data_IF_171084255161
#
_entry.id   IF_171084255161
#
_cell.length_a   1.000
_cell.length_b   1.000
_cell.length_c   1.000
_cell.angle_alpha   90.00
_cell.angle_beta   90.00
_cell.angle_gamma   90.00
#
_symmetry.space_group_name_H-M   'P 1'
#
loop_
_entity.id
_entity.type
_entity.pdbx_description
1 polymer ?
#
# COMPACT_ATOMS: atom_id res chain seq x y z
N UNK A 1 -5.40 -16.71 -11.83
CA UNK A 1 -5.71 -16.07 -10.91
C UNK A 1 -6.58 -14.75 -11.58
N UNK A 2 -7.32 -14.50 -10.99
CA UNK A 2 -7.73 -12.76 -11.21
C UNK A 2 -7.37 -11.60 -10.67
N UNK A 3 -6.56 -10.70 -11.28
CA UNK A 3 -6.05 -9.62 -11.16
C UNK A 3 -6.64 -8.84 -9.79
N UNK A 4 -7.92 -8.71 -9.37
CA UNK A 4 -8.36 -8.31 -8.52
C UNK A 4 -8.19 -9.41 -7.04
N UNK A 5 -7.84 -10.22 -7.54
CA UNK A 5 -7.37 -11.29 -6.02
C UNK A 5 -6.56 -10.61 -5.03
N UNK A 6 -7.04 -10.64 -3.53
CA UNK A 6 -6.37 -9.63 -2.14
C UNK A 6 -4.90 -9.86 -2.47
N UNK A 7 -4.76 -11.14 -2.40
CA UNK A 7 -2.82 -11.45 -2.58
C UNK A 7 -2.01 -11.08 -3.39
N UNK A 8 -2.81 -11.19 -4.83
CA UNK A 8 -2.23 -10.37 -6.12
C UNK A 8 -1.97 -8.63 -5.66
N UNK A 9 -2.81 -7.93 -5.28
CA UNK A 9 -3.04 -6.60 -5.24
C UNK A 9 -1.66 -6.38 -3.44
N UNK A 10 -1.47 -7.34 -2.58
CA UNK A 10 -0.83 -7.43 -2.08
C UNK A 10 0.63 -7.54 -1.78
N UNK A 11 0.76 -8.24 -2.74
CA UNK A 11 2.15 -8.73 -3.40
C UNK A 11 2.42 -7.88 -4.30
N UNK A 12 1.60 -6.83 -5.29
CA UNK A 12 1.79 -5.20 -6.23
C UNK A 12 2.29 -4.22 -5.07
N UNK A 13 1.43 -4.16 -4.06
CA UNK A 13 2.29 -3.03 -2.84
C UNK A 13 3.85 -3.75 -2.39
N UNK A 14 3.43 -4.70 -1.96
CA UNK A 14 5.16 -5.29 -1.55
C UNK A 14 6.02 -5.26 -2.78
N UNK A 15 6.14 -5.33 -3.56
CA UNK A 15 6.76 -4.99 -5.39
C UNK A 15 7.08 -3.63 -4.99
N UNK A 16 6.17 -2.60 -5.04
CA UNK A 16 5.97 -1.36 -5.39
C UNK A 16 7.25 -0.65 -4.27
N UNK A 17 6.96 -1.26 -2.86
CA UNK A 17 7.80 -1.09 -2.03
C UNK A 17 9.41 -1.21 -2.03
N UNK A 18 9.11 -2.55 -2.41
CA UNK A 18 10.72 -2.97 -2.89
C UNK A 18 11.36 -2.10 -3.54
N UNK A 19 10.76 -1.66 -4.77
CA UNK A 19 11.37 -1.12 -5.60
C UNK A 19 11.76 0.53 -5.57
N UNK A 20 10.93 0.58 -4.32
CA UNK A 20 11.36 2.11 -4.01
C UNK A 20 12.41 2.16 -3.10
N UNK A 21 12.51 1.34 -2.21
CA UNK A 21 14.14 0.95 -1.42
C UNK A 21 14.79 0.49 -2.16
N UNK A 22 15.22 0.03 -3.18
CA UNK A 22 16.02 -0.31 -3.91
C UNK A 22 16.61 1.06 -4.83
N UNK A 23 15.88 1.64 -5.07
CA UNK A 23 15.80 3.64 -5.73
C UNK A 23 16.79 4.48 -4.38
N UNK A 24 16.21 4.02 -3.32
CA UNK A 24 16.61 4.74 -1.73
C UNK A 24 18.25 4.16 -1.56
N UNK A 25 18.70 3.38 -2.18
CA UNK A 25 20.23 2.32 -1.63
C UNK A 25 20.59 3.04 -2.91
N UNK A 26 20.54 3.27 -3.93
CA UNK A 26 21.34 3.84 -4.58
C UNK A 26 21.14 5.48 -5.02
N UNK A 27 20.25 6.38 -3.94
CA UNK A 27 20.44 7.69 -4.12
C UNK A 27 19.50 7.75 -5.20
N UNK A 28 18.67 7.10 -5.88
CA UNK A 28 17.67 8.01 -6.76
C UNK A 28 16.75 8.49 -6.52
N UNK A 29 16.37 9.30 -5.59
CA UNK A 29 15.44 9.60 -5.41
C UNK A 29 13.88 10.16 -6.27
N UNK A 30 14.58 10.76 -7.30
CA UNK A 30 13.40 10.70 -8.34
C UNK A 30 12.58 9.54 -8.72
N UNK A 31 13.51 7.92 -9.08
CA UNK A 31 12.91 6.78 -9.13
C UNK A 31 12.08 6.43 -7.92
N UNK A 32 12.67 6.81 -6.64
CA UNK A 32 12.12 6.51 -5.20
C UNK A 32 10.42 6.79 -5.21
N UNK A 33 10.73 8.05 -5.73
CA UNK A 33 9.27 9.24 -5.72
C UNK A 33 8.44 8.88 -6.47
N UNK A 34 9.13 8.04 -8.02
CA UNK A 34 7.76 7.43 -9.09
C UNK A 34 7.00 6.00 -7.83
N UNK A 35 8.13 5.49 -7.75
CA UNK A 35 7.60 4.85 -6.71
C UNK A 35 6.36 4.68 -5.67
N UNK A 36 6.78 5.46 -5.23
CA UNK A 36 6.01 5.85 -4.06
C UNK A 36 4.37 6.72 -4.46
N UNK A 37 4.67 7.60 -5.96
CA UNK A 37 3.38 8.01 -6.51
C UNK A 37 2.46 7.11 -7.15
N UNK A 38 3.63 6.35 -7.38
CA UNK A 38 2.24 4.36 -7.71
C UNK A 38 1.68 4.26 -7.01
N UNK A 39 2.61 3.86 -5.44
CA UNK A 39 1.69 3.21 -4.52
C UNK A 39 0.48 3.87 -3.60
N UNK A 40 0.47 5.56 -3.67
CA UNK A 40 -0.75 6.25 -3.29
C UNK A 40 -1.59 5.92 -4.32
N UNK A 41 -1.53 5.99 -5.97
CA UNK A 41 -2.39 5.96 -6.58
C UNK A 41 -2.67 4.43 -6.24
N UNK A 42 -2.02 3.53 -6.39
CA UNK A 42 -2.96 1.97 -6.19
C UNK A 42 -3.55 1.98 -5.04
N UNK A 43 -3.38 2.09 -3.62
CA UNK A 43 -3.94 2.78 -2.86
C UNK A 43 -5.68 3.36 -3.04
N UNK A 44 -5.46 4.39 -3.83
CA UNK A 44 -6.39 5.44 -3.55
C UNK A 44 -7.34 4.67 -4.92
N UNK A 45 -7.00 4.28 -5.97
CA UNK A 45 -7.83 3.60 -7.45
C UNK A 45 -7.80 2.37 -7.06
N UNK A 46 -7.26 1.75 -6.46
CA UNK A 46 -7.48 -0.31 -6.00
C UNK A 46 -7.84 -0.60 -4.96
N UNK A 47 -6.34 -0.93 -4.63
CA UNK A 47 -7.03 -1.75 -3.16
C UNK A 47 -7.14 -1.22 -1.89
N UNK A 48 -7.50 0.22 -1.97
CA UNK A 48 -7.79 0.51 -0.79
C UNK A 48 -9.53 1.23 -1.07
N UNK A 49 -9.99 0.94 -2.38
CA UNK A 49 -11.10 1.50 -2.65
C UNK A 49 -12.31 0.31 -2.23
N UNK A 50 -11.60 -0.87 -2.35
CA UNK A 50 -12.61 -2.04 -1.81
C UNK A 50 -12.23 -3.12 -0.19
N UNK A 51 -10.87 -2.54 -0.01
CA UNK A 51 -10.72 -3.31 1.50
C UNK A 51 -11.26 -3.23 2.34
N UNK A 52 -12.10 -2.41 2.45
CA UNK A 52 -13.21 -2.01 3.51
C UNK A 52 -14.61 -3.27 3.22
N UNK A 53 -15.28 -3.28 2.18
CA UNK A 53 -16.07 -4.22 2.00
C UNK A 53 -15.44 -5.70 2.13
N UNK A 54 -14.63 -5.91 1.71
CA UNK A 54 -14.08 -7.12 1.67
C UNK A 54 -13.58 -7.75 3.14
N UNK A 55 -12.96 -6.86 4.09
CA UNK A 55 -12.48 -7.12 5.44
C UNK A 55 -14.50 -7.30 5.92
N UNK A 56 -15.07 -6.70 5.77
CA UNK A 56 -16.33 -6.30 6.26
C UNK A 56 -16.98 -8.26 6.00
N UNK A 57 -17.14 -8.21 4.64
CA UNK A 57 -17.63 -9.85 4.23
C UNK A 57 -16.54 -10.77 4.82
N UNK A 58 -15.69 -11.03 5.11
CA UNK A 58 -15.10 -12.12 5.72
C UNK A 58 -15.13 -12.23 7.03
N UNK A 59 -15.26 -10.94 7.94
CA UNK A 59 -15.95 -11.10 9.50
C UNK A 59 -16.76 -11.32 9.89
N UNK A 60 -18.37 -11.05 8.80
CA UNK A 60 -19.16 -11.73 8.57
C UNK A 60 -19.75 -13.11 8.12
N UNK A 61 -18.56 -13.82 7.49
CA UNK A 61 -18.58 -15.24 6.94
C UNK A 61 -18.26 -15.83 7.33
N UNK A 62 -16.76 -15.94 7.56
CA UNK A 62 -15.59 -16.59 7.95
C UNK A 62 -15.84 -17.34 9.30
N UNK A 63 -15.42 -18.68 9.34
CA UNK A 63 -15.68 -19.36 10.28
C UNK A 63 -15.10 -19.22 11.38
N UNK A 64 -14.12 -18.74 11.55
CA UNK A 64 -13.13 -18.47 12.36
C UNK A 64 -12.43 -17.67 13.00
N UNK A 65 -12.51 -16.55 13.83
CA UNK A 65 -12.13 -16.15 14.39
C UNK A 65 -10.47 -15.63 14.11
N UNK A 66 -9.67 -16.19 13.65
CA UNK A 66 -8.42 -15.76 12.79
C UNK A 66 -8.91 -15.43 11.68
N UNK A 67 -9.82 -15.93 10.60
CA UNK A 67 -9.97 -14.96 9.57
C UNK A 67 -10.23 -13.53 9.31
N UNK A 68 -11.57 -13.14 10.49
CA UNK A 68 -12.03 -11.88 10.65
C UNK A 68 -10.98 -11.07 11.21
N UNK A 69 -10.30 -11.25 12.29
CA UNK A 69 -9.03 -10.64 12.94
C UNK A 69 -8.06 -10.67 11.84
N UNK A 70 -7.88 -11.29 11.03
CA UNK A 70 -6.64 -10.68 9.97
C UNK A 70 -7.38 -9.76 8.59
N UNK A 71 -8.58 -9.83 8.07
CA UNK A 71 -9.07 -9.40 7.32
C UNK A 71 -9.46 -7.90 8.27
N UNK A 72 -10.04 -7.52 9.50
CA UNK A 72 -10.09 -6.30 9.81
C UNK A 72 -8.27 -5.86 10.37
N UNK A 73 -7.67 -6.27 10.71
CA UNK A 73 -6.08 -5.93 10.81
C UNK A 73 -5.58 -5.64 9.07
N UNK A 74 -5.59 -6.42 8.03
CA UNK A 74 -5.37 -5.88 6.85
C UNK A 74 -6.38 -4.57 6.24
N UNK A 75 -7.47 -4.54 6.53
CA UNK A 75 -8.15 -3.07 6.42
C UNK A 75 -7.85 -2.10 6.94
N UNK A 76 -7.28 -2.60 8.42
CA UNK A 76 -6.59 -0.82 9.18
C UNK A 76 -4.99 -0.50 8.60
N UNK A 77 -4.24 -1.89 8.44
CA UNK A 77 -3.26 -1.49 8.21
C UNK A 77 -3.18 -1.03 6.80
N UNK A 78 -3.57 -1.29 5.21
CA UNK A 78 -4.29 -0.56 4.03
C UNK A 78 -5.06 0.98 3.94
N UNK A 79 -5.60 1.24 5.00
CA UNK A 79 -6.50 2.46 5.71
C UNK A 79 -4.38 3.54 6.13
N UNK A 80 -4.35 3.02 6.69
CA UNK A 80 -3.34 3.22 7.35
C UNK A 80 -2.02 3.77 7.31
N UNK A 81 -1.56 2.98 5.93
CA UNK A 81 -0.71 3.31 4.71
C UNK A 81 -0.90 3.99 3.58
N UNK A 82 -2.14 4.12 3.43
CA UNK A 82 -2.25 5.28 2.30
C UNK A 82 -2.87 6.73 3.10
N UNK A 83 -2.71 6.59 4.29
CA UNK A 83 -2.74 8.33 4.78
C UNK A 83 -1.00 8.45 5.33
N UNK A 84 -0.36 7.37 5.56
CA UNK A 84 1.08 7.78 5.68
C UNK A 84 2.11 8.26 4.65
N UNK A 85 1.31 7.73 3.61
CA UNK A 85 2.02 7.99 2.34
C UNK A 85 1.69 9.75 1.74
N UNK A 86 0.72 10.04 2.31
CA UNK A 86 0.08 11.24 1.69
C UNK A 86 0.57 12.81 3.03
N UNK A 87 1.37 11.94 3.96
CA UNK A 87 1.51 13.00 5.52
C UNK A 87 2.93 13.54 4.86
N UNK A 88 3.65 12.03 4.94
CA UNK A 88 5.29 12.19 5.57
C UNK A 88 6.18 11.61 4.56
N UNK A 89 5.99 10.77 3.20
CA UNK A 89 6.58 10.39 2.63
C UNK A 89 6.78 10.98 1.45
N UNK A 90 5.94 11.78 0.44
CA UNK A 90 6.08 12.47 -0.42
C UNK A 90 6.94 13.72 -0.12
N UNK A 91 6.32 14.68 0.81
CA UNK A 91 7.31 15.70 1.57
C UNK A 91 8.42 15.65 1.43
N UNK A 92 9.11 14.60 2.69
CA UNK A 92 10.43 14.14 2.70
C UNK A 92 11.31 13.65 1.60
N UNK A 93 10.81 13.11 0.35
CA UNK A 93 11.38 12.91 -0.93
C UNK A 93 11.64 14.64 -1.60
N UNK A 94 10.58 14.99 -1.90
CA UNK A 94 10.59 16.43 -2.13
C UNK A 94 11.90 17.03 -1.39
N UNK A 95 12.01 17.09 -0.20
CA UNK A 95 12.78 17.62 0.52
C UNK A 95 14.60 16.86 -0.13
N UNK A 96 14.64 16.35 0.03
CA UNK A 96 15.88 15.09 -0.64
C UNK A 96 16.02 15.92 -1.70
N UNK A 97 15.12 15.83 -2.82
CA UNK A 97 15.62 16.08 -4.33
C UNK A 97 15.82 17.36 -4.55
N UNK A 98 15.24 18.09 -3.68
CA UNK A 98 16.00 19.92 -3.73
C UNK A 98 17.39 19.92 -3.42
N UNK A 99 18.11 18.97 -2.75
CA UNK A 99 19.44 19.03 -1.90
C UNK A 99 20.38 17.89 -2.88
N UNK A 100 19.96 17.19 -3.73
CA UNK A 100 20.61 16.30 -4.76
C UNK A 100 20.97 16.85 -5.83
#
# INVERSE_FOLDING_TARGET
>A
EAPDHIVIELEFMYYLIFRELEALEQSDIERARRFLDIQDAFLRDHLGTWISKFAKNVEENAQTDFYKNLAIVSKQFVQSDHTSITDASIATLDALAVVA
#
